data_IF_087543483314
#
_entry.id   IF_087543483314
#
_cell.length_a   1.000
_cell.length_b   1.000
_cell.length_c   1.000
_cell.angle_alpha   90.00
_cell.angle_beta   90.00
_cell.angle_gamma   90.00
#
_symmetry.space_group_name_H-M   'P 1'
#
loop_
_entity.id
_entity.type
_entity.pdbx_description
1 polymer ?
#
# COMPACT_ATOMS: atom_id res chain seq x y z
N UNK A 1 1.65 13.57 21.90
CA UNK A 1 1.91 14.09 20.17
C UNK A 1 0.85 14.38 19.58
N UNK A 2 0.42 15.95 19.63
CA UNK A 2 -0.66 15.85 18.98
C UNK A 2 -0.25 15.94 17.22
N UNK A 3 -1.02 15.56 16.28
CA UNK A 3 -0.62 15.78 14.77
C UNK A 3 -1.55 16.73 14.20
N UNK A 4 -0.12 17.95 14.13
CA UNK A 4 -0.43 19.26 13.03
C UNK A 4 -0.53 18.75 11.66
N UNK A 5 -1.78 18.36 10.99
CA UNK A 5 -2.15 18.35 9.99
C UNK A 5 -1.26 19.03 8.92
N UNK A 6 -1.53 20.27 9.84
CA UNK A 6 -1.27 21.77 8.34
C UNK A 6 0.33 21.30 8.26
N UNK A 7 1.28 21.44 9.47
CA UNK A 7 2.56 21.64 9.41
C UNK A 7 3.14 20.37 8.63
N UNK A 8 2.65 18.64 8.70
CA UNK A 8 3.14 17.65 7.76
C UNK A 8 3.09 18.35 6.42
N UNK A 9 2.08 18.96 6.34
CA UNK A 9 1.89 18.84 4.65
C UNK A 9 2.59 20.30 4.40
N UNK A 10 2.64 21.40 4.89
CA UNK A 10 3.73 22.18 4.86
C UNK A 10 5.39 22.09 5.03
N UNK A 11 5.49 21.17 5.81
CA UNK A 11 7.14 20.90 5.82
C UNK A 11 7.21 19.64 5.15
N UNK A 12 6.53 18.10 3.83
CA UNK A 12 6.75 18.07 3.19
C UNK A 12 6.72 18.55 1.95
N UNK A 13 6.17 19.58 1.91
CA UNK A 13 6.34 20.17 0.46
C UNK A 13 7.16 20.83 0.18
N UNK A 14 8.10 21.46 1.53
CA UNK A 14 9.22 22.42 1.70
C UNK A 14 9.84 21.12 1.21
N UNK A 15 10.69 20.56 2.08
CA UNK A 15 12.16 19.49 1.62
C UNK A 15 11.35 18.66 0.13
N UNK A 16 9.82 18.67 -0.06
CA UNK A 16 9.91 18.25 -1.28
C UNK A 16 10.70 19.02 -2.87
N UNK A 17 10.02 20.44 -2.26
CA UNK A 17 10.48 21.68 -3.52
C UNK A 17 11.92 21.51 -3.15
N UNK A 18 12.76 21.38 -2.60
CA UNK A 18 14.69 21.60 -2.59
C UNK A 18 15.16 20.35 -3.31
N UNK A 19 14.23 19.21 -3.47
CA UNK A 19 14.85 17.83 -3.97
C UNK A 19 13.59 17.38 -5.13
N UNK A 20 13.35 18.10 -5.95
CA UNK A 20 11.89 18.47 -6.70
C UNK A 20 12.15 17.93 -8.39
N UNK A 21 13.72 17.87 -8.75
CA UNK A 21 14.23 17.64 -10.00
C UNK A 21 14.48 16.22 -10.32
N UNK A 22 15.10 15.55 -9.15
CA UNK A 22 15.22 14.57 -8.56
C UNK A 22 13.95 13.58 -8.41
N UNK A 23 13.20 13.84 -7.78
CA UNK A 23 11.62 13.22 -7.54
C UNK A 23 11.14 13.07 -8.85
N UNK A 24 11.02 14.22 -9.72
CA UNK A 24 10.49 14.07 -11.02
C UNK A 24 11.38 13.36 -11.96
N UNK A 25 12.64 13.47 -12.14
CA UNK A 25 13.02 12.21 -12.82
C UNK A 25 13.19 11.01 -12.21
N UNK A 26 12.91 10.33 -10.91
CA UNK A 26 12.47 9.49 -10.51
C UNK A 26 11.36 8.74 -11.25
N UNK A 27 10.20 9.89 -11.12
CA UNK A 27 8.72 9.24 -11.25
C UNK A 27 8.83 8.98 -12.91
N UNK A 28 9.16 10.10 -13.51
CA UNK A 28 9.12 9.80 -15.11
C UNK A 28 9.96 8.56 -15.23
N UNK A 29 10.78 8.06 -14.32
CA UNK A 29 11.26 6.80 -15.20
C UNK A 29 10.73 5.77 -14.70
N UNK A 30 10.08 5.73 -13.58
CA UNK A 30 9.59 4.90 -12.84
C UNK A 30 8.32 4.82 -14.44
N UNK A 31 6.95 5.93 -14.45
CA UNK A 31 6.22 6.08 -15.15
C UNK A 31 7.02 5.12 -16.84
N UNK A 32 7.81 5.96 -17.17
CA UNK A 32 8.16 4.87 -18.70
C UNK A 32 8.35 3.74 -18.64
N UNK A 33 8.87 3.17 -17.64
CA UNK A 33 9.26 1.94 -17.30
C UNK A 33 7.93 1.20 -17.22
N UNK A 34 6.99 1.36 -16.68
CA UNK A 34 5.70 1.04 -16.38
C UNK A 34 5.10 0.55 -17.93
N UNK A 35 5.59 1.65 -19.09
CA UNK A 35 4.74 2.01 -19.91
C UNK A 35 5.52 0.70 -20.80
N UNK A 36 6.84 0.68 -21.04
CA UNK A 36 7.91 -0.51 -21.37
C UNK A 36 7.28 -1.99 -20.90
N UNK A 37 6.92 -1.65 -19.75
CA UNK A 37 6.56 -3.72 -19.53
C UNK A 37 5.13 -3.53 -20.19
N UNK A 38 3.99 -2.95 -20.05
CA UNK A 38 3.20 -3.38 -20.60
C UNK A 38 3.06 -3.33 -22.31
N UNK A 39 3.74 -2.34 -22.41
CA UNK A 39 4.15 -2.75 -24.47
C UNK A 39 4.98 -4.32 -24.49
N UNK A 40 5.65 -4.47 -24.07
CA UNK A 40 6.29 -5.41 -24.06
C UNK A 40 5.27 -6.67 -23.48
N UNK A 41 4.21 -6.81 -22.92
CA UNK A 41 3.58 -7.96 -22.23
C UNK A 41 2.39 -8.05 -23.66
N UNK A 42 1.93 -6.93 -24.24
CA UNK A 42 0.83 -6.60 -25.17
C UNK A 42 1.56 -7.23 -26.26
N UNK A 43 2.49 -6.19 -26.80
CA UNK A 43 3.12 -6.73 -27.86
C UNK A 43 4.08 -8.22 -28.31
N UNK A 44 4.68 -8.61 -27.56
CA UNK A 44 5.76 -9.08 -27.37
C UNK A 44 5.52 -10.92 -26.81
N UNK A 45 4.43 -11.24 -25.81
CA UNK A 45 3.33 -12.11 -25.09
C UNK A 45 2.39 -11.97 -25.15
N UNK A 46 1.82 -11.59 -25.79
CA UNK A 46 0.54 -11.40 -26.20
C UNK A 46 -0.92 -12.38 -25.59
N UNK A 47 -0.65 -13.28 -26.05
CA UNK A 47 -1.31 -14.81 -25.15
C UNK A 47 -0.70 -15.32 -23.59
N UNK A 48 -1.44 -15.63 -22.58
CA UNK A 48 -0.71 -15.90 -21.37
C UNK A 48 -0.26 -17.57 -21.47
N UNK A 49 0.57 -17.47 -21.70
CA UNK A 49 1.40 -18.22 -22.02
C UNK A 49 2.87 -18.46 -20.49
N UNK A 50 3.01 -19.32 -20.46
CA UNK A 50 4.56 -19.60 -19.02
C UNK A 50 5.24 -18.38 -19.05
N UNK A 51 5.70 -18.24 -20.29
CA UNK A 51 7.19 -16.95 -20.29
C UNK A 51 6.13 -15.67 -19.83
N UNK A 52 4.70 -15.17 -20.18
CA UNK A 52 4.24 -14.25 -20.04
C UNK A 52 3.77 -14.19 -18.33
N UNK A 53 3.27 -14.97 -17.73
CA UNK A 53 3.82 -15.36 -16.44
C UNK A 53 4.63 -14.54 -15.60
N UNK A 54 5.94 -15.65 -16.00
CA UNK A 54 7.38 -15.35 -15.24
C UNK A 54 7.81 -13.77 -16.00
N UNK A 55 7.74 -13.26 -17.10
CA UNK A 55 7.79 -11.71 -16.92
C UNK A 55 6.90 -10.70 -16.69
N UNK A 56 5.74 -11.64 -16.19
CA UNK A 56 4.73 -10.26 -15.18
C UNK A 56 5.25 -10.54 -13.53
N UNK A 57 5.29 -11.88 -13.11
CA UNK A 57 6.14 -11.70 -11.72
C UNK A 57 7.31 -10.97 -11.57
N UNK A 58 8.03 -10.94 -12.73
CA UNK A 58 9.85 -10.74 -12.61
C UNK A 58 9.45 -8.77 -12.75
N UNK A 59 8.41 -8.04 -13.83
CA UNK A 59 8.06 -6.99 -13.76
C UNK A 59 7.58 -6.42 -12.35
N UNK A 60 6.33 -7.23 -12.06
CA UNK A 60 5.93 -7.03 -10.59
C UNK A 60 7.09 -6.97 -9.53
N UNK A 61 7.66 -7.77 -9.58
CA UNK A 61 8.91 -7.98 -8.14
C UNK A 61 9.81 -6.46 -8.98
N UNK A 62 10.32 -6.37 -9.91
CA UNK A 62 11.11 -5.39 -10.29
C UNK A 62 10.82 -3.84 -9.88
N UNK A 63 9.45 -3.65 -10.06
CA UNK A 63 8.71 -2.88 -9.84
C UNK A 63 8.46 -2.46 -8.27
N UNK A 64 8.04 -3.32 -7.00
CA UNK A 64 8.18 -3.46 -5.97
C UNK A 64 9.64 -2.74 -5.47
N UNK A 65 10.61 -3.54 -5.96
CA UNK A 65 12.29 -3.49 -5.64
C UNK A 65 12.43 -1.89 -6.07
N UNK A 66 11.91 -0.73 -7.09
CA UNK A 66 12.09 0.79 -7.66
C UNK A 66 10.98 1.18 -6.23
N UNK A 67 10.22 1.14 -5.98
CA UNK A 67 9.07 1.09 -4.82
C UNK A 67 9.70 1.55 -3.49
N UNK A 68 10.72 0.52 -3.10
CA UNK A 68 11.52 0.61 -1.88
C UNK A 68 12.76 1.36 -1.83
N UNK A 69 13.50 1.97 -3.16
CA UNK A 69 13.90 2.73 -3.84
C UNK A 69 13.60 4.31 -3.41
N UNK A 70 12.34 4.20 -3.65
CA UNK A 70 11.98 5.72 -3.97
C UNK A 70 10.89 6.04 -1.92
N UNK A 71 10.65 4.69 -1.48
CA UNK A 71 10.96 5.08 -0.07
C UNK A 71 12.15 5.63 0.54
N UNK A 72 13.18 4.65 0.32
CA UNK A 72 14.54 5.23 0.81
C UNK A 72 14.76 6.25 0.65
N UNK A 73 14.81 6.90 -0.51
CA UNK A 73 14.89 8.23 -1.08
C UNK A 73 14.06 9.48 -0.21
N UNK A 74 12.90 9.00 0.01
CA UNK A 74 12.16 10.33 0.55
C UNK A 74 12.49 9.97 2.16
N UNK A 75 12.95 8.79 3.10
CA UNK A 75 13.31 8.70 3.81
C UNK A 75 14.46 9.88 4.27
N UNK A 76 15.60 9.52 3.40
CA UNK A 76 16.44 10.55 3.30
C UNK A 76 16.65 11.74 3.20
N UNK A 77 15.38 12.32 2.19
CA UNK A 77 15.12 13.56 1.96
C UNK A 77 14.80 14.11 3.23
N UNK A 78 14.17 13.40 4.02
CA UNK A 78 13.33 13.56 5.84
C UNK A 78 14.57 14.00 6.38
N UNK A 79 15.57 12.85 6.59
CA UNK A 79 16.90 12.66 7.18
C UNK A 79 18.34 13.68 7.03
N UNK A 80 17.59 14.69 5.98
CA UNK A 80 19.11 15.11 5.38
C UNK A 80 20.22 14.98 5.04
N UNK A 81 19.76 13.47 4.82
CA UNK A 81 20.87 12.51 4.20
C UNK A 81 21.37 12.98 2.63
N UNK A 82 22.24 12.13 2.11
CA UNK A 82 22.67 12.19 0.82
C UNK A 82 21.51 11.56 -0.54
N UNK A 83 21.03 12.12 -1.54
CA UNK A 83 20.08 11.75 -2.40
C UNK A 83 20.69 11.73 -3.69
N UNK A 84 20.78 10.56 -4.24
CA UNK A 84 21.17 9.84 -5.48
C UNK A 84 20.22 9.39 -6.38
N UNK A 85 20.23 9.44 -7.60
CA UNK A 85 18.96 8.49 -8.36
C UNK A 85 19.39 7.21 -8.12
N UNK A 86 20.89 6.58 -7.82
CA UNK A 86 21.34 5.63 -7.86
C UNK A 86 20.68 5.11 -6.55
N UNK A 87 20.50 5.64 -5.55
CA UNK A 87 19.60 4.68 -4.66
C UNK A 87 18.21 3.94 -4.52
N UNK A 88 17.72 4.32 -5.69
CA UNK A 88 16.52 4.00 -6.37
C UNK A 88 16.87 2.18 -6.55
N UNK A 89 17.97 1.79 -6.80
CA UNK A 89 18.63 0.23 -7.11
C UNK A 89 18.86 -0.03 -5.55
N UNK A 90 19.18 0.61 -4.48
CA UNK A 90 20.09 0.23 -3.20
C UNK A 90 19.29 -0.61 -2.49
N UNK A 91 17.59 -0.68 -2.46
CA UNK A 91 16.86 -1.35 -1.40
C UNK A 91 16.57 -2.84 -2.03
N UNK A 92 17.09 -3.28 -3.30
CA UNK A 92 16.58 -4.48 -4.19
C UNK A 92 16.90 -5.56 -2.94
N UNK A 93 18.25 -5.90 -1.85
CA UNK A 93 18.08 -6.94 -0.81
C UNK A 93 16.88 -6.57 0.09
N UNK A 94 16.06 -5.50 0.27
CA UNK A 94 15.30 -5.82 1.41
C UNK A 94 14.02 -6.26 0.63
N UNK A 95 13.93 -6.55 -0.92
CA UNK A 95 12.39 -7.21 -1.62
C UNK A 95 12.07 -8.24 -0.96
N UNK A 96 12.70 -9.45 -0.63
CA UNK A 96 12.22 -10.60 0.02
C UNK A 96 11.62 -10.40 1.29
N UNK A 97 11.91 -9.69 2.33
CA UNK A 97 11.73 -9.38 3.50
C UNK A 97 10.45 -8.30 3.04
N UNK A 98 9.95 -7.55 2.36
CA UNK A 98 8.93 -6.83 2.03
C UNK A 98 7.61 -7.32 1.60
N UNK A 99 8.17 -8.69 0.18
CA UNK A 99 7.50 -9.31 -0.22
C UNK A 99 6.69 -10.23 0.87
N UNK A 100 7.61 -11.04 1.73
CA UNK A 100 7.02 -11.58 2.92
C UNK A 100 5.87 -10.44 3.97
N UNK A 101 6.77 -9.43 4.20
CA UNK A 101 5.95 -8.50 4.92
C UNK A 101 4.75 -8.07 4.60
N UNK A 102 4.87 -7.47 3.61
CA UNK A 102 2.73 -7.46 2.16
C UNK A 102 1.95 -8.92 2.55
N UNK A 103 2.70 -10.28 1.85
CA UNK A 103 1.85 -11.46 2.43
C UNK A 103 0.97 -11.71 3.56
N UNK A 104 1.57 -11.67 4.70
CA UNK A 104 1.74 -11.43 6.05
C UNK A 104 0.40 -10.10 6.45
N UNK A 105 0.65 -8.75 5.74
CA UNK A 105 -0.69 -7.45 6.02
C UNK A 105 -1.11 -8.03 5.05
N UNK A 106 -1.72 -8.98 3.88
CA UNK A 106 -2.81 -9.15 2.87
C UNK A 106 -3.61 -10.19 3.75
N UNK A 107 -2.67 -11.25 4.27
CA UNK A 107 -3.06 -12.40 5.32
C UNK A 107 -4.02 -11.52 6.50
N UNK A 108 -3.75 -10.78 6.99
CA UNK A 108 -4.18 -10.14 8.83
C UNK A 108 -5.23 -9.07 7.60
N UNK A 109 -5.03 -8.80 7.12
CA UNK A 109 -6.62 -7.97 6.40
C UNK A 109 -7.63 -8.79 5.92
N UNK A 110 -7.35 -10.09 4.99
CA UNK A 110 -8.57 -11.18 4.98
C UNK A 110 -9.16 -11.64 5.85
N UNK A 111 -8.26 -11.84 7.39
CA UNK A 111 -8.58 -12.14 8.39
C UNK A 111 -9.25 -11.07 8.88
N UNK A 112 -9.20 -9.78 8.94
CA UNK A 112 -10.02 -9.04 9.58
C UNK A 112 -11.65 -8.82 8.77
N UNK A 113 -11.80 -9.03 7.44
CA UNK A 113 -12.06 -8.87 6.32
C UNK A 113 -13.40 -9.92 6.43
N UNK A 114 -12.76 -11.25 6.75
CA UNK A 114 -13.67 -12.42 7.06
C UNK A 114 -14.57 -12.33 7.30
N UNK A 115 -14.89 -12.31 8.58
CA UNK A 115 -16.35 -12.24 9.08
C UNK A 115 -17.14 -11.63 8.57
N UNK A 116 -17.51 -10.01 7.82
CA UNK A 116 -18.26 -9.58 6.82
C UNK A 116 -18.57 -10.27 5.74
N UNK A 117 -17.24 -11.08 5.11
CA UNK A 117 -17.13 -11.64 3.98
C UNK A 117 -18.16 -12.83 3.77
N UNK A 118 -18.21 -14.01 5.15
CA UNK A 118 -19.35 -15.12 5.12
C UNK A 118 -20.38 -14.73 5.49
N UNK A 119 -20.45 -13.21 6.40
CA UNK A 119 -21.93 -12.86 6.45
C UNK A 119 -22.51 -12.03 4.86
N UNK A 120 -22.24 -12.25 4.06
CA UNK A 120 -22.61 -11.45 2.48
C UNK A 120 -22.60 -12.60 1.95
N UNK A 121 -21.64 -13.44 2.49
CA UNK A 121 -21.46 -14.97 0.90
C UNK A 121 -23.31 -15.58 1.67
N UNK A 122 -23.54 -15.62 3.11
CA UNK A 122 -24.67 -16.41 3.56
C UNK A 122 -26.27 -16.05 2.78
N UNK A 123 -26.20 -14.02 3.37
CA UNK A 123 -26.55 -13.35 3.16
C UNK A 123 -27.28 -13.61 1.10
N UNK A 124 -26.55 -13.42 0.64
CA UNK A 124 -26.57 -14.26 -0.73
C UNK A 124 -27.24 -15.03 -1.05
N UNK A 125 -26.64 -16.13 -0.52
CA UNK A 125 -27.08 -17.55 -0.89
C UNK A 125 -28.83 -17.95 -0.46
N UNK A 126 -29.24 -17.09 0.52
CA UNK A 126 -30.75 -17.26 1.07
C UNK A 126 -31.90 -16.30 0.15
N UNK A 127 -30.86 -15.34 -0.14
CA UNK A 127 -31.70 -14.81 -1.07
C UNK A 127 -32.54 -14.97 -2.19
N UNK A 128 -31.26 -16.22 -3.20
CA UNK A 128 -31.75 -16.61 -3.85
C UNK A 128 -33.02 -18.17 -4.07
N UNK A 129 -33.07 -18.59 -2.65
CA UNK A 129 -34.64 -19.33 -2.42
C UNK A 129 -35.47 -18.33 -2.19
N UNK A 130 -35.63 -16.80 -1.24
CA UNK A 130 -36.94 -16.79 -1.35
C UNK A 130 -37.16 -14.87 -1.68
N UNK A 131 -37.60 -15.02 -2.54
CA UNK A 131 -38.13 -14.12 -3.47
C UNK A 131 -39.88 -13.00 -2.74
N UNK A 132 -39.30 -12.77 -1.74
CA UNK A 132 -40.06 -11.80 -0.77
C UNK A 132 -39.65 -10.70 0.25
N UNK A 133 -38.54 -10.25 0.43
CA UNK A 133 -38.28 -9.21 1.53
C UNK A 133 -37.39 -8.52 1.37
N UNK A 134 -37.47 -6.85 1.56
CA UNK A 134 -37.34 -5.71 1.69
C UNK A 134 -36.02 -5.97 2.71
N UNK A 135 -36.22 -6.76 3.37
CA UNK A 135 -34.67 -7.00 4.28
C UNK A 135 -33.15 -7.21 3.88
N UNK A 136 -33.69 -7.49 3.03
CA UNK A 136 -31.98 -8.19 2.00
C UNK A 136 -31.30 -6.74 1.84
N UNK A 137 -31.40 -5.69 2.15
CA UNK A 137 -31.01 -4.46 1.60
C UNK A 137 -30.02 -3.52 2.43
N UNK A 138 -31.05 -3.78 3.68
CA UNK A 138 -30.34 -3.48 5.14
C UNK A 138 -29.16 -4.37 5.64
N UNK A 139 -29.26 -5.95 5.08
CA UNK A 139 -28.62 -7.08 5.69
C UNK A 139 -27.22 -6.86 5.20
N UNK A 140 -27.26 -6.90 3.98
CA UNK A 140 -26.06 -6.20 2.71
C UNK A 140 -25.13 -5.17 3.38
N UNK A 141 -26.15 -3.96 3.38
CA UNK A 141 -25.24 -3.02 4.15
C UNK A 141 -24.39 -3.18 5.53
N UNK A 142 -24.97 -3.81 6.33
CA UNK A 142 -24.64 -4.38 7.43
C UNK A 142 -23.73 -4.88 7.46
N UNK A 143 -22.99 -6.08 6.24
CA UNK A 143 -22.51 -7.02 5.87
C UNK A 143 -20.93 -6.49 5.75
N UNK A 144 -21.60 -5.61 4.28
CA UNK A 144 -20.10 -4.61 4.06
C UNK A 144 -19.66 -3.60 5.30
N UNK A 145 -20.58 -3.18 5.89
CA UNK A 145 -19.83 -2.27 7.17
C UNK A 145 -19.36 -3.15 7.82
N UNK A 146 -19.69 -4.69 8.36
CA UNK A 146 -18.75 -4.86 9.42
C UNK A 146 -17.33 -5.74 8.58
N UNK A 147 -17.37 -5.46 7.16
CA UNK A 147 -16.34 -5.65 6.52
C UNK A 147 -15.40 -4.88 6.30
N UNK A 148 -15.84 -3.43 6.37
CA UNK A 148 -14.72 -2.29 5.99
C UNK A 148 -14.40 -1.61 7.13
N UNK A 149 -14.85 -1.86 8.04
CA UNK A 149 -14.34 -0.68 9.38
C UNK A 149 -13.20 -1.86 9.71
N UNK A 150 -13.09 -3.16 10.09
CA UNK A 150 -12.16 -3.73 10.38
C UNK A 150 -10.70 -3.96 9.66
N UNK A 151 -10.94 -3.75 8.44
CA UNK A 151 -9.98 -3.55 7.09
C UNK A 151 -9.55 -2.68 6.84
N UNK A 152 -10.25 -1.14 7.19
CA UNK A 152 -9.74 0.18 7.48
C UNK A 152 -9.00 0.15 8.14
N UNK A 153 -9.15 -0.03 9.68
CA UNK A 153 -8.46 0.43 11.09
C UNK A 153 -7.53 -0.61 11.00
N UNK A 154 -7.10 -1.43 10.42
CA UNK A 154 -5.67 -2.63 10.14
C UNK A 154 -5.24 -1.79 9.63
N UNK A 155 -5.75 -1.48 8.40
CA UNK A 155 -4.88 -1.08 7.22
C UNK A 155 -4.30 0.25 7.75
N UNK A 156 -5.01 1.23 8.57
CA UNK A 156 -4.51 2.35 8.83
C UNK A 156 -3.44 1.84 9.84
N UNK A 157 -3.62 0.75 10.59
CA UNK A 157 -2.72 0.92 11.76
C UNK A 157 -1.26 -0.08 11.42
N UNK A 158 -1.65 -0.53 10.24
CA UNK A 158 -0.43 -1.14 9.31
C UNK A 158 0.39 -0.25 8.54
N UNK A 159 -0.10 0.72 7.78
CA UNK A 159 0.64 1.44 6.72
C UNK A 159 2.10 1.12 6.34
N UNK A 160 2.75 1.82 8.04
CA UNK A 160 4.22 1.98 8.33
C UNK A 160 4.87 1.23 8.22
N UNK A 161 4.26 0.09 7.76
CA UNK A 161 5.56 -1.52 8.21
C UNK A 161 6.26 -1.10 6.82
N UNK A 162 6.14 -1.18 6.13
CA UNK A 162 7.05 -0.66 5.06
C UNK A 162 8.75 0.60 5.39
N UNK A 163 7.86 1.35 5.78
CA UNK A 163 8.94 2.26 6.05
C UNK A 163 9.79 2.14 7.36
N UNK A 164 9.23 0.89 8.60
CA UNK A 164 10.33 0.63 9.41
C UNK A 164 10.91 -0.89 8.98
N UNK A 165 10.58 -1.21 8.00
CA UNK A 165 11.30 -1.94 7.36
C UNK A 165 12.39 -1.29 6.50
N UNK A 166 12.78 -0.86 5.63
CA UNK A 166 13.61 -0.22 4.68
C UNK A 166 14.44 1.01 5.80
N UNK A 167 13.92 1.70 7.03
CA UNK A 167 14.40 2.43 7.92
C UNK A 167 15.47 1.46 8.55
N UNK A 168 14.68 0.39 9.61
CA UNK A 168 15.58 -0.04 10.44
C UNK A 168 16.38 -1.12 10.39
N UNK A 169 15.99 -1.78 9.19
CA UNK A 169 16.51 -2.94 8.51
C UNK A 169 15.81 -4.28 9.25
N UNK A 170 14.56 -3.97 9.79
CA UNK A 170 14.09 -4.92 10.82
C UNK A 170 13.32 -6.24 10.78
N UNK A 171 12.95 -7.42 11.11
CA UNK A 171 12.79 -8.69 11.01
C UNK A 171 11.16 -8.02 10.01
N UNK A 172 10.50 -9.26 9.26
CA UNK A 172 9.18 -9.00 8.71
C UNK A 172 8.27 -8.99 9.86
N UNK A 173 8.42 -9.91 10.97
CA UNK A 173 7.32 -9.30 11.99
C UNK A 173 7.22 -8.38 13.16
N UNK A 174 8.47 -7.77 13.24
CA UNK A 174 9.09 -6.91 14.02
C UNK A 174 8.59 -5.52 13.37
N UNK A 175 8.47 -5.26 12.03
CA UNK A 175 7.93 -4.16 11.01
C UNK A 175 6.49 -4.04 11.28
N UNK A 176 5.90 -4.90 11.43
CA UNK A 176 4.44 -5.17 11.78
C UNK A 176 4.38 -4.55 13.24
N UNK A 177 4.98 -5.32 13.85
CA UNK A 177 4.35 -4.84 14.97
C UNK A 177 4.88 -3.38 15.43
N UNK A 178 6.19 -2.92 15.19
CA UNK A 178 6.33 -1.41 15.05
C UNK A 178 5.55 -0.69 15.02
N UNK A 179 4.77 -0.69 13.45
CA UNK A 179 3.71 -0.01 12.65
C UNK A 179 2.71 -0.13 13.72
N UNK A 180 2.19 -1.51 13.82
CA UNK A 180 1.36 -1.53 14.98
C UNK A 180 1.46 -0.91 16.21
N UNK A 181 2.17 -0.24 16.96
CA UNK A 181 2.63 0.55 17.61
C UNK A 181 2.49 1.62 17.83
N UNK A 182 3.40 2.01 17.05
CA UNK A 182 3.06 3.91 16.44
C UNK A 182 2.12 4.51 16.36
N UNK A 183 0.99 3.55 15.92
CA UNK A 183 -0.44 4.07 15.18
C UNK A 183 -1.16 4.40 16.47
N UNK A 184 -0.77 3.45 17.44
CA UNK A 184 -1.66 3.34 18.65
C UNK A 184 -2.25 4.41 19.27
N UNK A 185 -3.55 4.92 19.14
CA UNK A 185 -4.04 6.09 19.54
C UNK A 185 -4.72 7.07 18.98
N UNK A 186 -3.81 7.33 17.36
CA UNK A 186 -3.60 7.53 16.04
C UNK A 186 -4.48 7.20 14.96
N UNK A 187 -5.14 6.22 15.63
CA UNK A 187 -5.41 5.81 14.05
C UNK A 187 -6.64 6.68 13.02
N UNK A 188 -7.77 7.61 14.54
CA UNK A 188 -7.98 8.46 13.77
C UNK A 188 -7.59 9.87 12.80
N UNK A 189 -6.33 10.13 13.40
CA UNK A 189 -6.38 11.12 13.17
C UNK A 189 -5.37 10.59 12.09
N UNK A 190 -4.72 9.71 11.74
CA UNK A 190 -4.16 8.84 10.75
C UNK A 190 -5.23 8.85 9.43
N UNK A 191 -6.23 8.60 9.48
CA UNK A 191 -7.28 8.10 8.40
C UNK A 191 -7.48 9.73 8.11
N UNK A 192 -7.94 10.75 8.85
CA UNK A 192 -8.18 11.72 8.50
C UNK A 192 -7.09 12.74 7.78
N UNK A 193 -5.45 11.97 8.01
CA UNK A 193 -4.56 12.42 7.31
C UNK A 193 -4.44 12.14 5.90
N UNK A 194 -4.68 10.87 5.73
CA UNK A 194 -5.27 10.07 4.55
C UNK A 194 -6.11 10.10 3.66
N UNK A 195 -7.70 11.00 3.81
CA UNK A 195 -8.40 11.06 3.70
C UNK A 195 -8.10 12.61 3.05
N UNK A 196 -7.54 13.53 3.79
CA UNK A 196 -7.18 14.57 3.45
C UNK A 196 -5.99 14.71 1.97
N UNK A 197 -5.11 13.69 2.26
CA UNK A 197 -4.06 13.67 0.74
C UNK A 197 -4.79 12.99 0.11
N UNK A 198 -5.89 12.24 0.30
CA UNK A 198 -6.44 11.18 -1.15
C UNK A 198 -7.20 12.50 -2.49
N UNK A 199 -8.02 13.32 -1.12
CA UNK A 199 -8.62 14.30 -2.03
C UNK A 199 -7.58 15.42 -2.76
N UNK A 200 -6.71 15.45 -2.08
CA UNK A 200 -5.53 16.22 -3.03
C UNK A 200 -5.38 15.69 -4.17
N UNK A 201 -5.31 14.23 -4.49
CA UNK A 201 -4.36 13.79 -5.23
C UNK A 201 -5.48 13.33 -6.76
N UNK A 202 -6.95 13.24 -6.17
CA UNK A 202 -8.13 13.40 -6.98
C UNK A 202 -8.15 14.19 -7.49
#
# INVERSE_FOLDING_TARGET
>A
MELSKKEIIISSWNILKHHLALMITIVLFIISLNILFTIVQEKLLGDITYQSILFIIAACLFQMGLNLGLLRISLNMINNEKIEFLLLFNSFHMLIPYVLATILYLAALLLAASPGLLLLITFSSLELDNMASYTGSLTEILSIIIMIVPAIYLSVRLQFYEYFLIDQECGILESIIKSADISKGYVLELFILGAILSIIFL
#
